data_IF_480387100675
#
_entry.id   IF_480387100675
#
_cell.length_a   1.000
_cell.length_b   1.000
_cell.length_c   1.000
_cell.angle_alpha   90.00
_cell.angle_beta   90.00
_cell.angle_gamma   90.00
#
_symmetry.space_group_name_H-M   'P 1'
#
loop_
_entity.id
_entity.type
_entity.pdbx_description
1 polymer ?
#
# COMPACT_ATOMS: atom_id res chain seq x y z
N UNK A 1 4.87 3.47 22.54
CA UNK A 1 3.52 3.01 22.05
C UNK A 1 2.70 2.45 22.83
N UNK A 2 1.66 2.74 23.03
CA UNK A 2 0.20 1.79 23.94
C UNK A 2 0.11 0.82 22.91
N UNK A 3 0.15 -0.20 23.84
CA UNK A 3 -1.45 -1.30 23.15
C UNK A 3 -2.54 -0.88 22.89
N UNK A 4 -3.34 -1.05 22.11
CA UNK A 4 -4.80 -1.05 22.04
C UNK A 4 -5.56 -1.82 21.83
N UNK A 5 -6.08 -2.34 23.29
CA UNK A 5 -6.65 -3.45 23.70
C UNK A 5 -8.30 -3.45 24.04
N UNK A 6 -9.60 -4.09 24.13
CA UNK A 6 -10.78 -4.25 24.67
C UNK A 6 -10.67 -3.16 25.59
N UNK A 7 -11.99 -2.26 25.10
CA UNK A 7 -12.25 -1.43 26.40
C UNK A 7 -11.31 0.00 26.37
N UNK A 8 -10.09 -0.14 25.63
CA UNK A 8 -9.55 1.31 25.71
C UNK A 8 -10.01 2.68 24.31
N UNK A 9 -10.33 3.60 24.78
CA UNK A 9 -10.88 4.77 23.64
C UNK A 9 -9.85 5.83 23.41
N UNK A 10 -10.14 6.57 22.29
CA UNK A 10 -9.03 7.57 21.94
C UNK A 10 -9.17 7.40 20.46
N UNK A 11 -8.26 8.87 20.49
CA UNK A 11 -7.68 8.94 18.81
C UNK A 11 -7.07 8.01 18.08
N UNK A 12 -6.50 6.70 18.78
CA UNK A 12 -5.74 6.00 17.97
C UNK A 12 -6.68 4.98 17.43
N UNK A 13 -7.73 4.73 18.45
CA UNK A 13 -8.73 3.65 18.27
C UNK A 13 -9.62 4.16 16.88
N UNK A 14 -9.80 5.29 16.87
CA UNK A 14 -10.51 5.62 15.48
C UNK A 14 -9.44 5.39 14.21
N UNK A 15 -8.37 5.97 14.31
CA UNK A 15 -7.80 5.94 13.57
C UNK A 15 -7.65 4.01 13.30
N UNK A 16 -7.52 3.12 13.82
CA UNK A 16 -7.84 1.80 13.75
C UNK A 16 -8.90 1.54 12.96
N UNK A 17 -10.05 1.91 13.87
CA UNK A 17 -11.32 1.41 13.36
C UNK A 17 -11.13 2.13 11.45
N UNK A 18 -11.03 3.33 11.17
CA UNK A 18 -11.03 3.98 9.75
C UNK A 18 -10.43 3.00 8.86
N UNK A 19 -9.31 2.49 9.41
CA UNK A 19 -8.31 1.50 8.70
C UNK A 19 -9.08 0.22 8.04
N UNK A 20 -9.26 -0.48 9.34
CA UNK A 20 -10.47 -1.80 9.51
C UNK A 20 -11.77 -1.46 8.26
N UNK A 21 -12.32 -0.23 8.28
CA UNK A 21 -13.55 -0.08 7.40
C UNK A 21 -12.94 0.02 5.94
N UNK A 22 -11.58 0.74 5.91
CA UNK A 22 -11.67 0.41 4.29
C UNK A 22 -11.42 -0.59 4.21
N UNK A 23 -10.80 -1.58 4.66
CA UNK A 23 -10.13 -3.12 4.66
C UNK A 23 -11.59 -3.94 4.19
N UNK A 24 -12.58 -2.95 5.06
CA UNK A 24 -14.07 -4.02 4.86
C UNK A 24 -14.32 -4.81 5.81
N UNK A 25 -13.39 -4.58 6.77
CA UNK A 25 -13.22 -6.06 7.95
C UNK A 25 -14.06 -5.80 8.73
N UNK A 26 -14.43 -4.38 9.50
CA UNK A 26 -15.32 -3.38 9.88
C UNK A 26 -16.34 -2.86 9.31
N UNK A 27 -17.91 -3.59 9.90
CA UNK A 27 -19.02 -2.75 9.29
C UNK A 27 -19.59 -1.50 9.63
N UNK A 28 -19.74 -0.90 8.02
CA UNK A 28 -20.23 0.16 8.81
C UNK A 28 -21.62 0.79 9.90
N UNK A 29 -21.99 -0.31 9.89
CA UNK A 29 -23.09 -0.56 11.24
C UNK A 29 -22.29 0.03 12.73
N UNK A 30 -21.26 -0.71 12.18
CA UNK A 30 -20.32 -0.69 14.07
C UNK A 30 -20.88 0.23 14.68
N UNK A 31 -21.60 0.36 16.41
CA UNK A 31 -21.95 1.13 16.75
C UNK A 31 -21.28 2.84 16.99
N UNK A 32 -22.12 3.80 17.36
CA UNK A 32 -22.11 5.52 16.87
C UNK A 32 -20.07 5.88 17.83
N UNK A 33 -19.81 5.34 18.67
CA UNK A 33 -18.30 5.44 19.33
C UNK A 33 -17.74 4.99 18.56
N UNK A 34 -16.86 6.01 17.58
CA UNK A 34 -15.92 5.95 16.65
C UNK A 34 -14.29 5.68 17.55
N UNK A 35 -14.33 5.55 18.76
CA UNK A 35 -13.25 5.65 19.71
C UNK A 35 -12.88 4.92 20.78
N UNK A 36 -13.85 3.59 20.23
CA UNK A 36 -13.87 2.79 21.36
C UNK A 36 -13.68 1.33 20.98
N UNK A 37 -12.56 0.97 21.35
CA UNK A 37 -11.99 -0.58 21.25
C UNK A 37 -13.23 -1.95 21.77
N UNK A 38 -14.32 -1.68 21.27
CA UNK A 38 -15.22 -2.96 21.43
C UNK A 38 -14.72 -4.46 20.54
N UNK A 39 -15.48 -5.40 21.01
CA UNK A 39 -15.79 -6.69 20.24
C UNK A 39 -15.87 -6.69 18.86
N UNK A 40 -15.98 -5.75 18.21
CA UNK A 40 -16.29 -6.21 16.56
C UNK A 40 -15.15 -5.41 15.80
N UNK A 41 -14.12 -4.23 16.71
CA UNK A 41 -12.87 -3.70 16.69
C UNK A 41 -12.08 -5.54 16.70
N UNK A 42 -11.98 -5.45 17.86
CA UNK A 42 -11.23 -6.70 18.43
C UNK A 42 -11.27 -7.75 17.21
N UNK A 43 -12.88 -8.53 16.47
CA UNK A 43 -12.47 -9.30 15.83
C UNK A 43 -11.70 -8.56 14.10
N UNK A 44 -12.19 -7.55 14.30
CA UNK A 44 -11.49 -6.69 12.61
C UNK A 44 -10.22 -6.82 12.85
N UNK A 45 -9.71 -6.58 14.07
CA UNK A 45 -8.11 -6.52 14.26
C UNK A 45 -7.25 -7.96 14.33
N UNK A 46 -8.09 -9.10 14.50
CA UNK A 46 -8.14 -10.23 14.32
C UNK A 46 -7.65 -10.73 13.22
N UNK A 47 -9.11 -10.73 12.27
CA UNK A 47 -9.34 -10.70 11.08
C UNK A 47 -7.86 -10.30 9.75
N UNK A 48 -7.42 -9.11 10.35
CA UNK A 48 -6.42 -8.66 10.16
C UNK A 48 -5.29 -8.84 10.28
N UNK A 49 -5.05 -8.86 11.63
CA UNK A 49 -3.54 -9.52 11.86
C UNK A 49 -3.29 -11.43 11.09
N UNK A 50 -4.54 -12.09 10.65
CA UNK A 50 -4.59 -12.97 10.41
C UNK A 50 -3.94 -13.11 8.63
N UNK A 51 -4.85 -11.98 7.89
CA UNK A 51 -4.58 -11.68 6.56
C UNK A 51 -2.80 -11.10 6.46
N UNK A 52 -2.49 -10.55 7.31
CA UNK A 52 -1.10 -9.88 7.23
C UNK A 52 -0.42 -10.95 7.91
N UNK A 53 -0.80 -12.13 8.38
CA UNK A 53 0.70 -13.10 8.94
C UNK A 53 1.03 -12.64 10.42
N UNK A 54 0.55 -11.54 10.78
CA UNK A 54 0.93 -11.20 12.49
C UNK A 54 0.13 -11.94 13.44
N UNK A 55 0.74 -12.31 14.93
CA UNK A 55 0.28 -13.17 15.76
C UNK A 55 -1.41 -12.21 16.09
N UNK A 56 -1.87 -13.30 15.98
CA UNK A 56 -3.53 -13.09 15.73
C UNK A 56 -4.35 -13.45 17.32
N UNK A 57 -3.45 -12.23 18.03
CA UNK A 57 -4.50 -11.84 19.66
C UNK A 57 -5.35 -11.18 19.66
N UNK A 58 -5.66 -10.03 18.78
CA UNK A 58 -6.70 -8.92 18.44
C UNK A 58 -5.83 -8.22 19.31
N UNK A 59 -4.82 -7.80 19.82
CA UNK A 59 -4.07 -6.76 20.45
C UNK A 59 -3.72 -5.63 19.41
N UNK A 60 -3.58 -4.54 19.13
CA UNK A 60 -2.66 -3.48 18.36
C UNK A 60 -1.61 -3.14 18.74
N UNK A 61 -0.74 -3.97 19.05
CA UNK A 61 0.23 -4.22 19.28
C UNK A 61 1.33 -2.95 18.16
N UNK A 62 2.97 -2.73 18.30
CA UNK A 62 3.75 -1.88 17.19
C UNK A 62 3.96 -2.44 16.01
N UNK A 63 3.59 -3.76 16.10
CA UNK A 63 3.74 -4.26 14.30
C UNK A 63 2.09 -4.74 13.69
N UNK A 64 1.30 -4.45 14.37
CA UNK A 64 0.22 -4.75 13.89
C UNK A 64 0.07 -3.31 13.89
N UNK A 65 -0.11 -1.71 14.40
CA UNK A 65 0.05 -0.50 14.16
C UNK A 65 0.70 -0.35 13.15
N UNK A 66 2.16 -0.77 13.19
CA UNK A 66 2.96 -0.52 11.54
C UNK A 66 2.33 -1.06 10.65
N UNK A 67 1.47 -2.27 10.33
CA UNK A 67 0.67 -3.21 9.40
C UNK A 67 -0.43 -2.07 8.69
N UNK A 68 -1.43 -1.78 9.89
CA UNK A 68 -2.47 -1.50 9.80
C UNK A 68 -2.28 0.62 8.91
N UNK A 69 -0.98 1.22 9.59
CA UNK A 69 -0.95 2.21 8.95
C UNK A 69 -0.06 2.14 7.56
N UNK A 70 0.88 0.86 6.93
CA UNK A 70 1.62 0.77 5.49
C UNK A 70 -0.09 0.50 4.74
N UNK A 71 -1.01 -0.58 5.22
CA UNK A 71 -2.09 -1.37 4.74
C UNK A 71 -3.33 0.39 4.30
N UNK A 72 -3.46 1.37 5.23
CA UNK A 72 -3.78 3.13 4.51
C UNK A 72 -3.53 3.24 3.21
N UNK A 73 -2.76 2.93 2.95
CA UNK A 73 -1.97 3.79 1.52
C UNK A 73 -2.31 2.99 0.21
N UNK A 74 -3.09 3.37 -0.57
CA UNK A 74 -3.19 3.08 -1.89
C UNK A 74 -2.29 4.11 -2.84
N UNK A 75 -2.15 3.19 -4.14
CA UNK A 75 -1.38 4.20 -5.13
C UNK A 75 -1.59 5.01 -5.63
N UNK A 76 -1.38 6.19 -5.49
CA UNK A 76 -2.27 7.89 -5.47
C UNK A 76 -2.57 8.69 -3.97
N UNK A 77 -2.46 7.70 -2.66
CA UNK A 77 -3.11 8.77 -1.84
C UNK A 77 -2.10 9.81 -1.52
N UNK A 78 -0.42 9.28 -1.49
CA UNK A 78 0.70 9.87 -0.97
C UNK A 78 1.92 10.04 -2.21
N UNK A 79 2.58 10.93 -2.50
CA UNK A 79 3.73 10.99 -3.36
C UNK A 79 4.38 10.15 -3.16
N UNK A 80 5.18 9.17 -4.00
CA UNK A 80 6.22 8.65 -3.56
C UNK A 80 7.56 8.81 -4.19
N UNK A 81 8.46 8.80 -3.57
CA UNK A 81 9.95 8.99 -4.05
C UNK A 81 10.87 8.45 -3.20
N UNK A 82 12.20 8.13 -3.68
CA UNK A 82 13.34 7.75 -3.00
C UNK A 82 13.95 8.76 -1.34
N UNK A 83 13.73 8.60 -0.27
CA UNK A 83 14.05 9.50 0.92
C UNK A 83 15.04 8.33 1.05
N UNK A 84 15.97 8.81 1.27
CA UNK A 84 17.67 8.31 1.71
C UNK A 84 17.19 8.05 3.48
N UNK A 85 16.74 9.70 3.87
CA UNK A 85 16.51 9.49 5.50
C UNK A 85 15.25 8.28 6.32
N UNK A 86 13.94 7.74 5.32
CA UNK A 86 13.25 7.53 5.79
C UNK A 86 12.63 6.87 4.37
N UNK A 87 12.90 5.52 4.16
CA UNK A 87 12.53 4.90 2.98
C UNK A 87 10.99 4.13 3.21
N UNK A 88 10.39 4.78 1.89
CA UNK A 88 8.88 5.16 2.03
C UNK A 88 8.09 3.30 2.59
N UNK A 89 7.73 3.17 3.32
CA UNK A 89 7.10 1.50 2.85
C UNK A 89 5.35 1.29 2.74
N UNK A 90 5.09 1.02 2.65
CA UNK A 90 3.06 0.23 2.47
C UNK A 90 3.18 -0.23 0.86
N UNK A 91 1.74 -0.38 1.31
CA UNK A 91 0.98 -0.93 0.32
C UNK A 91 0.72 -0.69 -1.25
N UNK A 92 1.09 0.98 -1.07
CA UNK A 92 0.85 1.99 -2.26
C UNK A 92 2.69 1.48 -3.04
N UNK A 93 3.12 1.45 -2.22
CA UNK A 93 4.92 1.54 -2.89
C UNK A 93 4.70 -0.09 -3.56
N UNK A 94 4.29 -0.93 -2.90
CA UNK A 94 3.83 -2.60 -3.26
C UNK A 94 3.21 -3.05 -4.60
N UNK A 95 2.07 -1.78 -4.64
CA UNK A 95 1.59 -1.66 -5.65
C UNK A 95 1.88 -0.97 -7.08
N UNK A 96 2.72 -0.20 -6.86
CA UNK A 96 3.83 0.99 -7.58
C UNK A 96 4.79 -0.37 -8.23
N UNK A 97 5.42 -1.31 -7.37
CA UNK A 97 6.57 -2.41 -7.43
C UNK A 97 5.91 -3.22 -8.34
N UNK A 98 4.96 -3.43 -8.50
CA UNK A 98 3.81 -4.87 -9.19
C UNK A 98 3.60 -4.18 -10.54
N UNK A 99 3.06 -2.81 -10.77
CA UNK A 99 2.92 -2.09 -11.57
C UNK A 99 4.05 -1.85 -12.73
N UNK A 100 4.73 -1.48 -12.16
CA UNK A 100 5.71 -1.43 -13.14
C UNK A 100 6.50 -2.69 -13.28
N UNK A 101 6.49 -3.93 -12.94
CA UNK A 101 7.13 -5.37 -13.24
C UNK A 101 6.19 -5.58 -13.94
N UNK A 102 4.91 -5.27 -13.91
CA UNK A 102 4.00 -5.56 -15.01
C UNK A 102 4.50 -4.87 -16.27
N UNK A 103 4.89 -3.65 -16.38
CA UNK A 103 5.20 -2.58 -17.45
C UNK A 103 6.43 -3.11 -17.68
N UNK A 104 7.35 -3.86 -17.55
CA UNK A 104 8.87 -4.54 -17.76
C UNK A 104 9.72 -3.55 -17.53
N UNK A 105 9.30 -2.81 -16.12
CA UNK A 105 10.51 -2.24 -15.20
C UNK A 105 10.61 -3.13 -13.91
N UNK A 106 12.30 -3.57 -14.01
CA UNK A 106 12.69 -4.38 -12.88
C UNK A 106 12.95 -3.46 -11.75
N UNK A 107 11.88 -3.21 -10.69
CA UNK A 107 12.06 -3.27 -9.30
C UNK A 107 12.82 -4.48 -8.42
N UNK A 108 12.59 -5.31 -9.17
CA UNK A 108 13.38 -6.42 -7.83
C UNK A 108 12.40 -7.12 -7.24
N UNK A 109 12.48 -7.95 -6.03
CA UNK A 109 11.31 -8.51 -5.75
C UNK A 109 10.42 -7.21 -5.05
N UNK A 110 9.44 -7.52 -5.27
CA UNK A 110 8.02 -6.32 -4.39
C UNK A 110 8.40 -6.88 -3.03
N UNK A 111 8.43 -5.74 -2.23
CA UNK A 111 8.63 -6.02 -0.64
C UNK A 111 8.27 -4.89 -0.33
N UNK A 112 7.21 -3.92 -0.62
CA UNK A 112 6.28 -2.47 0.09
C UNK A 112 7.46 -1.31 0.25
N UNK A 113 8.71 -1.68 0.03
CA UNK A 113 9.53 -0.63 0.08
C UNK A 113 10.46 0.40 -0.89
N UNK A 114 10.34 1.51 -0.82
CA UNK A 114 10.66 2.22 -2.10
C UNK A 114 12.64 2.25 -2.38
N UNK A 115 12.84 1.87 -2.81
CA UNK A 115 14.28 1.57 -2.74
C UNK A 115 14.62 1.72 -4.09
N UNK A 116 16.39 2.06 -3.82
CA UNK A 116 16.98 2.64 -5.35
C UNK A 116 16.81 1.60 -6.77
N UNK A 117 16.32 0.86 -6.33
CA UNK A 117 16.10 -0.14 -7.67
C UNK A 117 14.14 0.17 -8.04
N UNK A 118 13.39 0.42 -7.10
CA UNK A 118 11.97 1.10 -7.56
C UNK A 118 12.57 2.68 -8.19
N UNK A 119 13.45 3.62 -7.80
CA UNK A 119 13.09 4.82 -8.08
C UNK A 119 14.33 4.63 -9.52
N UNK A 120 15.08 3.90 -9.75
CA UNK A 120 15.60 3.82 -11.19
C UNK A 120 14.85 2.69 -11.78
N UNK A 121 13.71 2.28 -11.89
CA UNK A 121 12.33 1.41 -12.64
C UNK A 121 11.52 2.50 -13.05
N UNK A 122 11.38 3.72 -11.84
CA UNK A 122 10.34 4.70 -12.09
C UNK A 122 10.71 5.83 -12.87
N UNK A 123 11.99 6.23 -13.10
CA UNK A 123 12.91 6.95 -13.68
C UNK A 123 12.81 6.36 -15.15
N UNK A 124 12.93 5.46 -15.73
CA UNK A 124 13.26 4.16 -16.87
C UNK A 124 11.60 4.44 -17.39
N UNK A 125 10.42 4.58 -16.29
CA UNK A 125 8.96 4.63 -17.16
C UNK A 125 8.46 5.90 -17.09
N UNK A 126 9.10 6.99 -16.64
CA UNK A 126 8.54 8.36 -16.98
C UNK A 126 9.36 8.91 -18.04
N UNK A 127 10.99 8.14 -18.34
CA UNK A 127 11.72 8.25 -19.64
C UNK A 127 10.70 7.85 -20.93
N UNK A 128 10.45 6.33 -20.68
CA UNK A 128 9.77 5.90 -21.80
C UNK A 128 8.31 6.79 -22.46
N UNK A 129 7.52 7.26 -21.22
CA UNK A 129 6.07 7.65 -21.33
C UNK A 129 6.50 9.07 -21.34
N UNK A 130 7.59 9.60 -21.71
CA UNK A 130 7.22 11.33 -21.98
C UNK A 130 7.17 12.16 -20.85
N UNK A 131 7.42 11.30 -19.27
CA UNK A 131 7.44 12.41 -18.73
C UNK A 131 8.84 13.00 -18.04
N UNK A 132 8.97 14.16 -16.86
CA UNK A 132 10.13 14.20 -16.31
C UNK A 132 10.80 13.03 -15.52
N UNK A 133 11.80 12.35 -15.89
CA UNK A 133 12.11 11.40 -15.06
C UNK A 133 13.02 11.68 -13.69
N UNK A 134 12.06 12.34 -13.07
CA UNK A 134 12.21 12.96 -11.59
C UNK A 134 12.69 11.95 -10.57
N UNK A 135 11.90 10.49 -10.38
CA UNK A 135 11.77 9.79 -9.96
C UNK A 135 10.78 9.75 -8.37
N UNK A 136 9.69 10.74 -8.98
CA UNK A 136 8.80 10.83 -7.62
C UNK A 136 7.37 10.49 -8.84
N UNK A 137 6.82 9.22 -7.96
CA UNK A 137 5.22 8.85 -8.69
C UNK A 137 4.34 10.03 -7.81
N UNK A 138 4.22 10.99 -8.49
CA UNK A 138 3.16 12.41 -8.78
C UNK A 138 1.74 12.28 -9.11
N UNK A 139 0.79 13.14 -9.97
CA UNK A 139 -0.48 12.79 -10.29
C UNK A 139 0.13 12.75 -11.98
N UNK A 140 0.77 13.22 -12.44
CA UNK A 140 1.45 12.73 -14.00
C UNK A 140 1.50 11.21 -14.14
N UNK A 141 2.44 10.93 -12.84
CA UNK A 141 2.93 9.73 -13.49
C UNK A 141 1.66 8.39 -12.81
N UNK A 142 1.11 8.45 -11.78
CA UNK A 142 -0.19 7.56 -12.10
C UNK A 142 -1.38 7.77 -12.83
N UNK A 143 -1.40 9.37 -13.99
CA UNK A 143 -2.65 9.16 -14.72
C UNK A 143 -1.88 8.55 -16.09
N UNK A 144 -0.28 8.64 -16.13
CA UNK A 144 0.24 7.64 -16.99
C UNK A 144 0.30 5.94 -16.75
N UNK A 145 0.89 5.19 -15.38
CA UNK A 145 0.32 4.10 -14.82
C UNK A 145 -1.49 3.61 -15.05
N UNK A 146 -2.04 4.62 -14.91
CA UNK A 146 -3.35 3.80 -15.06
C UNK A 146 -4.37 3.61 -16.48
N UNK A 147 -3.52 4.89 -17.53
CA UNK A 147 -3.97 4.52 -18.58
C UNK A 147 -3.42 3.47 -19.33
N UNK A 148 -2.72 2.71 -18.72
CA UNK A 148 -1.66 1.73 -19.33
C UNK A 148 -2.28 0.10 -19.13
N UNK A 149 -2.98 0.36 -17.82
CA UNK A 149 -3.46 -1.03 -17.27
C UNK A 149 -5.16 -1.23 -18.05
N UNK A 150 -5.56 -0.31 -18.76
CA UNK A 150 -6.70 -0.47 -19.59
C UNK A 150 -6.35 -0.69 -20.71
N UNK A 151 -4.94 -0.91 -21.19
CA UNK A 151 -4.56 -0.97 -22.55
C UNK A 151 -3.71 -2.50 -22.32
N UNK A 152 -2.98 -2.94 -21.14
CA UNK A 152 -2.12 -4.40 -21.12
C UNK A 152 -2.82 -5.40 -20.59
N UNK A 153 -4.24 -5.78 -20.90
CA UNK A 153 -5.13 -6.38 -20.54
C UNK A 153 -5.47 -7.38 -22.24
N UNK A 154 -4.47 -6.92 -22.91
CA UNK A 154 -4.68 -7.18 -24.25
C UNK A 154 -3.46 -7.49 -24.96
N UNK A 155 -2.19 -7.93 -24.04
CA UNK A 155 -1.21 -8.36 -24.57
C UNK A 155 -0.38 -8.92 -23.88
N UNK A 156 0.32 -9.61 -23.49
CA UNK A 156 1.80 -10.20 -23.18
C UNK A 156 2.86 -9.47 -23.92
N UNK A 157 3.74 -8.43 -23.72
CA UNK A 157 4.53 -8.31 -24.16
C UNK A 157 6.09 -9.32 -24.31
N UNK A 158 5.82 -10.70 -23.87
CA UNK A 158 7.21 -11.33 -23.41
C UNK A 158 7.51 -12.27 -24.60
N UNK A 159 6.82 -11.91 -25.77
CA UNK A 159 6.48 -12.34 -26.89
C UNK A 159 7.30 -11.87 -28.27
N UNK A 160 7.25 -10.52 -28.16
CA UNK A 160 8.50 -9.62 -28.80
C UNK A 160 9.39 -9.40 -29.02
N UNK A 161 10.80 -10.69 -28.63
CA UNK A 161 11.63 -10.77 -28.71
C UNK A 161 12.36 -12.13 -28.90
N UNK A 162 12.02 -12.10 -30.58
CA UNK A 162 12.74 -12.47 -31.58
C UNK A 162 12.43 -12.67 -32.99
N UNK A 163 13.13 -12.80 -34.04
CA UNK A 163 12.75 -12.32 -34.98
C UNK A 163 12.79 -10.76 -35.51
N UNK A 164 13.83 -9.79 -36.06
CA UNK A 164 14.80 -10.60 -37.02
C UNK A 164 16.12 -9.49 -36.34
#
# INVERSE_FOLDING_TARGET
MQLLRRGESGPAVAEVRHTLRYFGLLPATAAQRDDEYDSEVENAVRAFQQERGLITDGIVGPATYRALREAHWTLGDRMLALMISAPMSGDDVLALQERLLELGYDTGRPGGVFDTQTDKALRGFQRDYGLTPDGICGPATLRALRQLGRKVTGGRPALMREEE
#
